data_IF_594668810007
#
_entry.id   IF_594668810007
#
_cell.length_a   1.000
_cell.length_b   1.000
_cell.length_c   1.000
_cell.angle_alpha   90.00
_cell.angle_beta   90.00
_cell.angle_gamma   90.00
#
_symmetry.space_group_name_H-M   'P 1'
#
loop_
_entity.id
_entity.type
_entity.pdbx_description
1 polymer ?
#
# COMPACT_ATOMS: atom_id res chain seq x y z
N UNK A 1 26.23 -12.09 -30.62
CA UNK A 1 25.82 -11.39 -29.38
C UNK A 1 24.55 -11.10 -29.18
N UNK A 2 23.22 -11.60 -29.02
CA UNK A 2 22.14 -11.33 -29.07
C UNK A 2 21.79 -10.49 -27.81
N UNK A 3 21.28 -9.37 -27.36
CA UNK A 3 20.98 -8.92 -26.11
C UNK A 3 19.88 -9.47 -25.95
N UNK A 4 19.79 -9.84 -24.37
CA UNK A 4 18.77 -10.52 -23.91
C UNK A 4 18.48 -9.26 -23.50
N UNK A 5 16.89 -9.37 -23.94
CA UNK A 5 15.66 -8.34 -23.80
C UNK A 5 15.65 -8.20 -22.37
N UNK A 6 16.03 -6.94 -21.60
CA UNK A 6 15.61 -6.83 -20.26
C UNK A 6 13.83 -6.67 -20.75
N UNK A 7 13.43 -7.66 -19.86
CA UNK A 7 12.06 -7.81 -19.35
C UNK A 7 12.12 -6.86 -18.19
N UNK A 8 12.15 -5.44 -18.69
CA UNK A 8 11.33 -4.83 -17.11
C UNK A 8 10.28 -5.59 -16.61
N UNK A 9 10.61 -5.32 -15.24
CA UNK A 9 9.21 -6.26 -14.61
C UNK A 9 8.06 -5.60 -14.51
N UNK A 10 7.24 -6.30 -15.52
CA UNK A 10 5.62 -6.05 -15.37
C UNK A 10 5.13 -6.09 -14.37
N UNK A 11 4.05 -5.32 -13.81
CA UNK A 11 3.30 -5.27 -12.31
C UNK A 11 2.37 -6.71 -12.81
N UNK A 12 2.02 -7.47 -11.81
CA UNK A 12 1.40 -8.47 -11.96
C UNK A 12 0.35 -8.39 -10.64
N UNK A 13 -1.17 -8.89 -11.22
CA UNK A 13 -2.35 -8.88 -10.28
C UNK A 13 -2.88 -10.42 -10.73
N UNK A 14 -3.55 -10.90 -9.64
CA UNK A 14 -4.04 -11.91 -9.55
C UNK A 14 -5.62 -12.01 -9.84
N UNK A 15 -6.51 -12.59 -10.98
CA UNK A 15 -7.77 -12.55 -10.98
C UNK A 15 -8.62 -12.14 -9.42
N UNK A 16 -8.14 -12.37 -8.62
CA UNK A 16 -8.48 -11.64 -7.58
C UNK A 16 -8.13 -12.45 -6.16
N UNK A 17 -8.23 -11.85 -5.05
CA UNK A 17 -7.57 -12.23 -3.74
C UNK A 17 -7.77 -13.79 -3.14
N UNK A 18 -8.78 -14.27 -3.46
CA UNK A 18 -8.82 -15.61 -3.19
C UNK A 18 -7.70 -16.65 -3.65
N UNK A 19 -7.42 -15.78 -5.22
CA UNK A 19 -6.09 -16.39 -5.71
C UNK A 19 -4.84 -16.32 -5.21
N UNK A 20 -4.49 -15.39 -4.02
CA UNK A 20 -3.50 -14.70 -3.90
C UNK A 20 -3.39 -15.34 -1.98
N UNK A 21 -4.51 -16.00 -1.71
CA UNK A 21 -4.72 -16.16 -0.07
C UNK A 21 -3.27 -16.84 0.28
N UNK A 22 -2.82 -16.76 1.53
CA UNK A 22 -1.60 -17.53 2.34
C UNK A 22 -2.41 -18.70 2.89
N UNK A 23 -2.39 -19.72 2.42
CA UNK A 23 -3.09 -20.67 3.16
C UNK A 23 -3.07 -21.02 4.30
N UNK A 24 -1.49 -21.09 4.77
CA UNK A 24 -0.60 -21.24 6.48
C UNK A 24 -1.22 -19.81 7.16
N UNK A 25 -1.78 -18.81 6.73
CA UNK A 25 -1.81 -18.25 8.10
C UNK A 25 -3.34 -17.98 7.98
N UNK A 26 -4.18 -17.28 8.78
CA UNK A 26 -5.79 -16.74 8.78
C UNK A 26 -6.51 -16.29 7.32
N UNK A 27 -7.14 -16.63 7.28
CA UNK A 27 -8.27 -16.06 5.45
C UNK A 27 -8.03 -14.74 5.29
N UNK A 28 -7.54 -14.35 5.99
CA UNK A 28 -7.74 -12.49 6.01
C UNK A 28 -6.13 -12.25 5.20
N UNK A 29 -5.04 -13.21 5.19
CA UNK A 29 -3.74 -12.89 4.78
C UNK A 29 -3.80 -12.77 3.48
N UNK A 30 -3.20 -12.15 2.18
CA UNK A 30 -2.76 -12.20 0.87
C UNK A 30 -1.75 -12.28 0.92
N UNK A 31 -0.87 -12.10 0.00
CA UNK A 31 0.13 -11.68 -0.91
C UNK A 31 -0.15 -11.66 -2.63
N UNK A 32 0.79 -10.43 -2.61
CA UNK A 32 0.40 -10.17 -4.51
C UNK A 32 1.86 -9.30 -4.75
N UNK A 33 2.84 -10.79 -5.29
CA UNK A 33 3.89 -10.47 -5.78
C UNK A 33 3.93 -9.63 -7.07
N UNK A 34 5.11 -8.78 -6.78
CA UNK A 34 5.39 -7.84 -8.27
C UNK A 34 4.01 -7.20 -8.48
N UNK A 35 3.50 -6.52 -7.53
CA UNK A 35 2.16 -5.60 -7.49
C UNK A 35 2.23 -3.87 -8.32
N UNK A 36 3.46 -3.50 -7.98
CA UNK A 36 3.71 -2.48 -8.73
C UNK A 36 5.32 -2.60 -9.81
N UNK A 37 5.33 -2.72 -11.05
CA UNK A 37 6.36 -2.57 -11.62
C UNK A 37 7.69 -2.06 -11.51
N UNK A 38 8.81 -2.20 -12.04
CA UNK A 38 10.61 -1.91 -11.85
C UNK A 38 9.82 0.10 -11.81
N UNK A 39 9.52 0.34 -12.98
CA UNK A 39 9.59 1.49 -13.72
C UNK A 39 8.44 2.34 -12.21
N UNK A 40 7.12 1.81 -12.16
CA UNK A 40 6.16 2.15 -11.06
C UNK A 40 7.11 2.45 -9.07
N UNK A 41 8.04 1.65 -9.10
CA UNK A 41 8.82 1.91 -7.75
C UNK A 41 9.68 2.75 -8.31
N UNK A 42 10.41 2.43 -9.33
CA UNK A 42 11.61 3.84 -9.57
C UNK A 42 10.55 5.64 -9.07
N UNK A 43 9.68 5.77 -9.96
CA UNK A 43 8.68 6.71 -9.42
C UNK A 43 8.14 7.16 -8.43
N UNK A 44 7.94 5.73 -7.28
CA UNK A 44 7.60 6.02 -6.36
C UNK A 44 8.59 6.23 -5.17
N UNK A 45 9.89 5.77 -5.74
CA UNK A 45 10.73 6.04 -4.91
C UNK A 45 11.00 7.61 -4.82
N UNK A 46 11.89 7.77 -6.27
CA UNK A 46 12.10 9.32 -6.72
C UNK A 46 10.83 10.18 -5.74
N UNK A 47 9.74 9.99 -5.47
CA UNK A 47 8.53 11.19 -4.77
C UNK A 47 8.56 10.80 -3.46
N UNK A 48 9.47 9.80 -2.96
CA UNK A 48 9.56 9.63 -1.14
C UNK A 48 10.79 10.44 -1.51
N UNK A 49 11.68 10.22 -1.82
CA UNK A 49 13.27 11.05 -1.73
C UNK A 49 13.25 12.34 -2.03
N UNK A 50 12.35 12.66 -2.90
CA UNK A 50 12.14 14.42 -3.33
C UNK A 50 11.44 15.20 -2.22
N UNK A 51 10.65 14.22 -1.68
CA UNK A 51 9.25 15.13 -0.55
C UNK A 51 10.53 15.73 0.57
N UNK A 52 9.66 17.08 0.52
CA UNK A 52 10.28 18.46 1.82
C UNK A 52 10.63 17.76 3.09
N UNK A 53 11.95 17.91 3.53
CA UNK A 53 12.47 17.79 5.00
C UNK A 53 11.40 17.90 6.03
N UNK A 54 10.70 19.15 5.86
CA UNK A 54 9.88 18.84 7.12
C UNK A 54 9.08 17.82 7.12
N UNK A 55 8.74 17.15 6.25
CA UNK A 55 7.52 15.62 5.96
C UNK A 55 8.37 14.72 6.72
N UNK A 56 9.61 14.57 6.66
CA UNK A 56 10.21 13.47 7.53
C UNK A 56 10.27 14.01 9.21
N UNK A 57 9.75 12.76 9.88
CA UNK A 57 9.70 12.73 11.10
C UNK A 57 10.85 11.72 11.28
N UNK A 58 11.76 12.47 12.23
CA UNK A 58 12.55 11.31 12.66
C UNK A 58 12.10 10.63 14.22
N UNK A 59 12.54 9.22 14.27
CA UNK A 59 12.02 8.20 15.37
C UNK A 59 13.53 7.48 15.56
N UNK A 60 13.09 6.88 16.86
CA UNK A 60 14.04 6.29 16.83
C UNK A 60 14.40 4.83 15.67
N UNK A 61 15.49 5.35 15.25
CA UNK A 61 16.39 4.59 14.55
C UNK A 61 15.84 4.23 13.21
N UNK A 62 14.67 5.32 13.11
CA UNK A 62 14.02 5.19 11.51
C UNK A 62 13.61 6.74 11.29
N UNK A 63 12.82 6.56 9.79
CA UNK A 63 12.12 7.46 9.93
C UNK A 63 10.47 7.70 8.90
N UNK A 64 10.13 8.60 9.62
CA UNK A 64 8.67 8.63 9.43
C UNK A 64 8.16 9.34 8.57
N UNK A 65 7.14 9.06 7.49
CA UNK A 65 6.81 10.14 6.93
C UNK A 65 5.05 10.32 6.88
N UNK A 66 4.26 10.90 6.94
CA UNK A 66 2.80 11.03 6.83
C UNK A 66 1.94 11.27 6.08
N UNK A 67 0.89 10.69 5.02
CA UNK A 67 0.73 11.75 4.08
C UNK A 67 -1.57 11.33 4.32
N UNK A 68 -1.98 11.94 3.88
CA UNK A 68 -2.46 13.44 3.63
C UNK A 68 -1.32 14.09 4.66
N UNK A 69 -1.55 14.19 5.84
CA UNK A 69 -1.44 14.99 6.66
C UNK A 69 -0.96 14.55 8.22
N UNK A 70 -0.41 14.97 9.32
CA UNK A 70 -0.55 14.57 10.53
C UNK A 70 -1.67 14.64 10.95
N UNK A 71 -1.71 13.65 12.11
CA UNK A 71 -3.02 13.64 13.30
C UNK A 71 -3.03 14.93 13.99
N UNK A 72 -4.20 15.68 13.20
CA UNK A 72 -4.75 16.53 14.19
C UNK A 72 -5.73 16.14 15.70
N UNK A 73 -5.52 16.37 16.77
CA UNK A 73 -6.23 16.37 17.86
C UNK A 73 -5.98 14.41 18.11
N UNK A 74 -5.25 13.57 17.47
CA UNK A 74 -5.45 12.10 17.42
C UNK A 74 -6.42 12.02 16.34
N UNK A 75 -6.82 13.03 15.22
CA UNK A 75 -8.02 12.36 14.16
C UNK A 75 -7.06 12.97 13.21
N UNK A 76 -7.59 11.74 11.99
CA UNK A 76 -7.35 12.23 10.47
C UNK A 76 -8.07 13.19 9.92
N UNK A 77 -7.76 14.30 9.35
CA UNK A 77 -7.93 15.25 8.87
C UNK A 77 -8.24 14.79 7.15
N UNK A 78 -9.92 14.72 7.16
CA UNK A 78 -9.99 14.35 5.38
C UNK A 78 -9.82 14.90 4.69
N UNK A 79 -8.70 14.62 3.37
CA UNK A 79 -7.67 15.63 2.64
C UNK A 79 -6.73 14.36 1.15
N UNK A 80 -7.03 14.93 0.24
CA UNK A 80 -6.85 13.87 -0.61
C UNK A 80 -5.36 12.99 -0.95
N UNK A 81 -5.47 12.04 -1.02
CA UNK A 81 -3.87 11.46 -0.70
C UNK A 81 -3.02 11.93 -2.56
N UNK A 82 -1.62 12.39 -2.49
CA UNK A 82 -1.36 12.68 -3.34
C UNK A 82 -1.19 11.45 -4.65
N UNK A 83 -1.35 12.06 -5.99
CA UNK A 83 -1.60 11.39 -7.21
C UNK A 83 -0.94 10.18 -6.89
N UNK A 84 0.09 9.96 -6.73
CA UNK A 84 1.52 9.52 -7.52
C UNK A 84 1.16 8.24 -5.72
N UNK A 85 0.48 8.27 -5.06
CA UNK A 85 0.30 7.00 -3.62
C UNK A 85 -1.03 6.61 -4.21
N UNK A 86 -1.48 7.51 -4.96
CA UNK A 86 -3.32 7.01 -5.34
C UNK A 86 -3.29 5.85 -6.67
N UNK A 87 -2.24 6.01 -7.76
CA UNK A 87 -2.05 5.20 -8.69
C UNK A 87 -0.58 5.23 -8.78
N UNK A 88 -0.19 4.22 -9.10
CA UNK A 88 -1.38 2.21 -9.01
C UNK A 88 -1.44 2.24 -8.15
N UNK A 89 -0.97 2.41 -6.30
CA UNK A 89 -1.38 1.75 -5.58
C UNK A 89 -2.60 1.38 -5.17
N UNK A 90 -3.70 2.84 -4.49
CA UNK A 90 -4.77 2.89 -3.89
C UNK A 90 -5.95 2.16 -5.28
N UNK A 91 -5.88 2.96 -6.80
CA UNK A 91 -6.40 2.58 -8.02
C UNK A 91 -6.45 1.08 -8.26
N UNK A 92 -5.23 0.19 -7.88
CA UNK A 92 -5.61 -1.52 -8.21
C UNK A 92 -5.84 -2.15 -6.85
N UNK A 93 -5.99 -1.86 -5.96
CA UNK A 93 -6.50 -2.00 -4.95
C UNK A 93 -7.63 -2.17 -4.39
N UNK A 94 -8.60 -1.15 -5.51
CA UNK A 94 -9.92 -0.93 -5.44
C UNK A 94 -10.16 -1.99 -6.95
N UNK A 95 -9.52 -2.06 -7.92
CA UNK A 95 -10.04 -3.08 -8.60
C UNK A 95 -9.57 -4.65 -9.06
N UNK A 96 -8.92 -4.65 -7.40
CA UNK A 96 -9.24 -6.35 -7.40
C UNK A 96 -10.14 -7.01 -6.51
N UNK A 97 -11.21 -7.63 -7.21
CA UNK A 97 -12.16 -8.43 -6.40
C UNK A 97 -11.33 -9.24 -5.36
N UNK A 98 -12.42 -9.28 -4.59
CA UNK A 98 -12.37 -10.11 -3.08
C UNK A 98 -12.23 -11.82 -3.46
N UNK A 99 -13.30 -12.27 -4.65
CA UNK A 99 -13.35 -13.61 -5.05
C UNK A 99 -13.85 -13.14 -6.48
N UNK A 100 -13.17 -15.02 -7.28
CA UNK A 100 -13.74 -15.11 -8.47
C UNK A 100 -14.79 -15.24 -8.93
N UNK A 101 -16.10 -15.45 -7.96
CA UNK A 101 -17.51 -15.91 -7.87
C UNK A 101 -18.15 -14.32 -8.37
N UNK A 102 -18.49 -14.01 -9.18
CA UNK A 102 -19.09 -13.12 -9.47
C UNK A 102 -21.02 -13.32 -9.51
N UNK A 103 -21.29 -13.25 -8.16
CA UNK A 103 -22.72 -13.81 -8.07
C UNK A 103 -23.64 -12.75 -8.22
N UNK A 104 -23.21 -12.03 -9.25
CA UNK A 104 -24.36 -10.99 -9.90
C UNK A 104 -24.03 -9.45 -8.85
N UNK A 105 -23.84 -9.33 -7.89
CA UNK A 105 -23.43 -8.20 -6.97
C UNK A 105 -22.01 -7.44 -7.65
N UNK A 106 -22.07 -6.06 -7.33
CA UNK A 106 -21.01 -5.49 -7.83
C UNK A 106 -19.78 -5.92 -7.07
N UNK A 107 -18.43 -6.15 -8.48
CA UNK A 107 -17.09 -6.04 -7.38
C UNK A 107 -16.91 -5.84 -6.60
N UNK A 108 -16.69 -6.67 -5.19
CA UNK A 108 -16.04 -5.70 -4.01
C UNK A 108 -14.64 -6.21 -3.83
N UNK A 109 -14.29 -5.01 -3.35
CA UNK A 109 -12.77 -4.65 -2.84
C UNK A 109 -12.60 -4.94 -1.56
N UNK A 110 -11.46 -5.11 -1.06
CA UNK A 110 -11.03 -5.46 0.03
C UNK A 110 -11.47 -4.23 1.22
N UNK A 111 -11.38 -3.08 1.07
CA UNK A 111 -12.34 -1.74 1.76
C UNK A 111 -13.42 -1.67 1.47
N UNK A 112 -14.12 -2.54 0.74
CA UNK A 112 -15.77 -2.15 0.66
C UNK A 112 -16.53 -2.06 1.68
N UNK A 113 -16.64 -3.07 2.87
CA UNK A 113 -17.12 -2.78 4.27
C UNK A 113 -16.32 -1.39 5.04
N UNK A 114 -15.61 -0.99 4.70
CA UNK A 114 -14.74 0.16 5.15
C UNK A 114 -15.15 1.36 5.58
N UNK A 115 -15.38 2.40 6.41
CA UNK A 115 -16.38 3.74 6.41
C UNK A 115 -16.08 4.67 5.01
N UNK A 116 -15.01 4.67 4.26
CA UNK A 116 -14.49 5.22 3.65
C UNK A 116 -14.21 4.71 2.38
N UNK A 117 -14.36 3.24 2.11
CA UNK A 117 -14.32 2.17 1.27
C UNK A 117 -13.22 2.26 0.57
N UNK A 118 -11.87 3.68 0.94
CA UNK A 118 -10.93 2.55 0.40
C UNK A 118 -9.59 3.34 1.50
N UNK A 119 -8.34 3.05 1.49
CA UNK A 119 -7.34 3.99 1.27
C UNK A 119 -7.46 5.04 1.38
N UNK A 120 -7.12 6.33 2.88
CA UNK A 120 -7.38 7.33 2.80
C UNK A 120 -5.74 7.89 3.79
N UNK A 121 -4.99 7.12 3.77
CA UNK A 121 -4.13 7.32 5.13
C UNK A 121 -2.77 6.89 4.44
N UNK A 122 -1.95 7.09 4.37
CA UNK A 122 -0.84 6.68 4.78
C UNK A 122 0.90 6.73 5.13
N UNK A 123 1.57 5.61 5.76
CA UNK A 123 2.69 5.93 6.43
C UNK A 123 4.01 5.34 5.58
N UNK A 124 4.86 5.76 5.57
CA UNK A 124 5.98 5.61 4.98
C UNK A 124 7.21 5.47 5.65
N UNK A 125 7.66 4.30 6.09
CA UNK A 125 8.89 4.12 6.92
C UNK A 125 9.69 3.79 6.56
N UNK A 126 11.08 4.50 6.77
CA UNK A 126 12.48 3.92 6.67
C UNK A 126 12.99 3.35 7.39
N UNK A 127 13.55 1.93 6.82
CA UNK A 127 14.69 1.25 7.78
C UNK A 127 16.06 1.44 7.63
N UNK A 128 17.28 2.06 8.15
CA UNK A 128 18.41 1.28 7.93
C UNK A 128 18.92 0.21 7.82
N UNK A 129 19.77 -0.35 7.49
CA UNK A 129 20.23 -2.13 8.41
C UNK A 129 20.18 -2.44 8.86
N UNK A 130 19.68 -3.68 9.45
CA UNK A 130 19.96 -4.22 11.07
C UNK A 130 18.59 -3.43 11.18
N UNK A 131 17.79 -2.51 10.84
CA UNK A 131 16.64 -1.65 12.09
C UNK A 131 15.20 -2.81 11.26
N UNK A 132 14.68 -2.86 12.36
CA UNK A 132 12.95 -3.38 12.21
C UNK A 132 12.18 -2.90 12.77
N UNK A 133 11.24 -3.82 12.77
CA UNK A 133 9.90 -3.22 13.58
C UNK A 133 9.37 -4.50 14.47
N UNK A 134 9.23 -4.00 16.06
CA UNK A 134 9.14 -5.00 16.45
C UNK A 134 7.60 -5.34 16.93
N UNK A 135 7.37 -6.65 16.89
CA UNK A 135 6.05 -7.35 17.42
C UNK A 135 4.99 -6.54 17.69
N UNK A 136 3.79 -6.26 16.94
CA UNK A 136 2.97 -5.22 17.56
C UNK A 136 1.48 -5.31 17.08
N UNK A 137 0.63 -5.10 17.41
CA UNK A 137 -0.91 -4.55 16.98
C UNK A 137 -0.97 -3.48 16.85
N UNK A 138 -1.64 -3.35 15.50
CA UNK A 138 -1.82 -1.87 15.14
C UNK A 138 -3.02 -1.48 16.01
N UNK A 139 -2.97 -0.22 16.98
CA UNK A 139 -3.38 0.13 17.65
C UNK A 139 -4.75 0.63 17.27
N UNK A 140 -5.83 0.15 16.66
CA UNK A 140 -6.95 0.78 16.16
C UNK A 140 -8.04 1.76 17.53
N UNK A 141 -7.59 3.11 17.33
CA UNK A 141 -8.40 4.02 18.17
C UNK A 141 -10.25 3.50 17.83
N UNK A 142 -10.33 2.41 18.93
CA UNK A 142 -11.39 2.29 18.91
C UNK A 142 -12.63 3.86 19.16
N UNK A 143 -13.57 4.38 18.70
CA UNK A 143 -14.27 5.22 18.70
C UNK A 143 -15.04 4.33 19.80
#
# INVERSE_FOLDING_TARGET
MAAAGCSDGDARLPSSLDAAKITSLPATAYYLPNFISEEEERMILDKIATAPRPRWKQLTHRRLQTWPSDLVQNRLLDAPLPPWLETPVVSRLLSLPLSDDNDGDAVRHIFADSPHQRPNHVLINEYPPGIGIMPHKLSIMNK
#
